data_IF_640784691285
#
_entry.id   IF_640784691285
#
_cell.length_a   1.000
_cell.length_b   1.000
_cell.length_c   1.000
_cell.angle_alpha   90.00
_cell.angle_beta   90.00
_cell.angle_gamma   90.00
#
_symmetry.space_group_name_H-M   'P 1'
#
loop_
_entity.id
_entity.type
_entity.pdbx_description
1 polymer ?
#
# COMPACT_ATOMS: atom_id res chain seq x y z
N UNK A 1 -6.54 7.11 5.27
CA UNK A 1 -6.97 8.57 5.23
C UNK A 1 -5.64 9.56 5.24
N UNK A 2 -5.71 9.89 3.83
CA UNK A 2 -4.32 10.46 3.47
C UNK A 2 -4.64 12.09 3.77
N UNK A 3 -3.72 12.58 4.56
CA UNK A 3 -2.38 12.53 5.04
C UNK A 3 -1.75 13.01 5.88
N UNK A 4 -0.49 12.74 6.72
CA UNK A 4 0.19 13.30 8.00
C UNK A 4 1.14 13.33 6.94
N UNK A 5 1.78 15.04 6.84
CA UNK A 5 2.86 15.08 6.05
C UNK A 5 3.80 15.87 7.17
N UNK A 6 5.34 15.93 7.33
CA UNK A 6 6.13 16.78 7.79
C UNK A 6 5.64 18.02 8.60
N UNK A 7 4.46 18.72 7.83
CA UNK A 7 4.32 19.87 8.52
C UNK A 7 2.71 19.89 9.18
N UNK A 8 2.45 18.66 9.28
CA UNK A 8 0.81 18.53 9.84
C UNK A 8 -0.02 17.43 9.43
N UNK A 9 -1.23 17.46 9.50
CA UNK A 9 -2.67 16.92 8.80
C UNK A 9 -2.68 17.35 7.81
N UNK A 10 -3.10 17.02 6.35
CA UNK A 10 -3.47 17.50 5.42
C UNK A 10 -4.95 16.41 4.64
N UNK A 11 -5.70 16.96 3.80
CA UNK A 11 -6.70 16.35 2.95
C UNK A 11 -7.42 15.47 4.42
N UNK A 12 -7.80 14.36 4.30
CA UNK A 12 -8.82 13.35 4.76
C UNK A 12 -8.73 13.45 6.23
N UNK A 13 -7.29 13.47 6.44
CA UNK A 13 -6.62 13.29 7.78
C UNK A 13 -7.12 15.07 8.76
N UNK A 14 -6.58 15.73 8.22
CA UNK A 14 -7.08 17.29 8.35
C UNK A 14 -8.64 17.33 8.43
N UNK A 15 -9.64 16.70 7.58
CA UNK A 15 -10.75 17.01 7.53
C UNK A 15 -10.88 15.34 9.03
N UNK A 16 -10.79 14.48 9.55
CA UNK A 16 -10.73 13.87 10.51
C UNK A 16 -10.05 14.42 11.81
N UNK A 17 -9.34 15.50 12.02
CA UNK A 17 -8.57 15.73 12.86
C UNK A 17 -9.66 17.14 13.36
N UNK A 18 -10.28 17.90 12.19
CA UNK A 18 -11.13 19.02 12.39
C UNK A 18 -12.82 18.40 13.21
N UNK A 19 -13.06 17.41 12.96
CA UNK A 19 -14.18 17.20 13.65
C UNK A 19 -14.35 16.78 15.33
N UNK A 20 -15.38 17.06 15.85
CA UNK A 20 -15.28 16.59 17.23
C UNK A 20 -15.04 15.59 17.64
N UNK A 21 -14.78 15.09 19.10
CA UNK A 21 -14.86 13.87 19.64
C UNK A 21 -15.69 12.84 19.34
N UNK A 22 -17.11 13.31 19.71
CA UNK A 22 -17.91 12.20 19.57
C UNK A 22 -18.05 12.22 18.23
N UNK A 23 -18.18 13.24 16.93
CA UNK A 23 -18.63 13.04 15.58
C UNK A 23 -17.15 11.44 14.89
N UNK A 24 -16.31 11.75 15.31
CA UNK A 24 -15.05 10.50 15.42
C UNK A 24 -15.65 9.42 15.92
N UNK A 25 -15.68 9.52 17.05
CA UNK A 25 -16.40 8.28 17.98
C UNK A 25 -17.62 7.98 17.14
N UNK A 26 -18.56 8.49 16.43
CA UNK A 26 -19.92 7.48 15.81
C UNK A 26 -19.32 6.88 15.03
N UNK A 27 -18.60 7.59 13.79
CA UNK A 27 -18.12 7.25 12.64
C UNK A 27 -16.76 5.65 13.02
N UNK A 28 -15.83 5.90 14.04
CA UNK A 28 -15.25 4.43 14.33
C UNK A 28 -16.20 3.56 14.52
N UNK A 29 -17.24 3.54 15.94
CA UNK A 29 -17.93 2.35 15.63
C UNK A 29 -18.67 1.97 15.08
N UNK A 30 -19.25 2.95 13.65
CA UNK A 30 -19.72 2.31 12.40
C UNK A 30 -18.67 1.60 12.17
N UNK A 31 -17.37 2.00 11.77
CA UNK A 31 -16.57 1.27 10.90
C UNK A 31 -15.87 -0.03 11.75
N UNK A 32 -15.88 -0.31 13.08
CA UNK A 32 -15.87 -1.25 13.98
C UNK A 32 -16.83 -2.20 13.62
N UNK A 33 -18.11 -1.74 13.70
CA UNK A 33 -19.27 -2.86 13.52
C UNK A 33 -19.67 -2.97 11.95
N UNK A 34 -18.58 -2.80 10.72
CA UNK A 34 -18.58 -3.35 9.49
C UNK A 34 -17.43 -4.05 9.52
N UNK A 35 -16.21 -4.16 10.68
CA UNK A 35 -15.35 -4.66 10.69
C UNK A 35 -14.28 -4.41 10.01
N UNK A 36 -14.58 -2.63 9.83
CA UNK A 36 -13.41 -1.92 8.92
C UNK A 36 -12.35 -1.41 9.90
N UNK A 37 -11.17 -1.26 9.32
CA UNK A 37 -10.24 -0.71 10.17
C UNK A 37 -10.22 1.13 9.54
N UNK A 38 -9.98 1.72 10.20
CA UNK A 38 -9.13 3.33 9.63
C UNK A 38 -8.00 3.23 9.75
N UNK A 39 -6.99 3.57 8.81
CA UNK A 39 -5.29 4.17 9.28
C UNK A 39 -5.93 5.26 8.25
N UNK A 40 -4.42 6.02 9.06
CA UNK A 40 -3.91 7.54 8.67
C UNK A 40 -3.12 6.78 7.61
N UNK A 41 -2.50 7.41 6.23
CA UNK A 41 -1.37 7.72 5.73
C UNK A 41 -0.12 8.18 6.03
N UNK A 42 0.99 8.21 6.37
CA UNK A 42 1.82 9.71 6.12
C UNK A 42 2.65 9.59 4.75
N UNK A 43 3.12 11.01 4.34
CA UNK A 43 3.64 11.49 3.48
C UNK A 43 2.62 11.14 2.12
N UNK A 44 3.01 10.09 1.35
CA UNK A 44 2.37 10.37 -0.19
C UNK A 44 3.54 11.22 -1.17
N UNK A 45 3.08 11.52 -2.81
CA UNK A 45 4.08 11.88 -3.49
C UNK A 45 4.37 13.52 -3.24
N UNK A 46 4.04 14.10 -2.73
CA UNK A 46 4.14 15.50 -2.27
C UNK A 46 6.17 15.51 -1.35
N UNK A 47 5.90 14.60 -0.21
CA UNK A 47 6.93 14.66 0.72
C UNK A 47 8.13 13.75 0.29
N UNK A 48 9.37 14.68 0.30
CA UNK A 48 10.19 14.09 0.35
C UNK A 48 11.41 14.03 2.01
N UNK A 49 11.57 13.63 3.11
CA UNK A 49 11.41 13.32 4.45
C UNK A 49 12.89 13.44 4.05
N UNK A 50 13.47 11.96 3.75
CA UNK A 50 14.98 11.53 4.15
C UNK A 50 16.07 12.98 2.80
N UNK A 51 15.39 13.53 1.90
CA UNK A 51 16.17 14.28 0.81
C UNK A 51 15.88 15.87 1.90
N UNK A 52 14.92 16.14 2.15
CA UNK A 52 14.67 17.39 2.87
C UNK A 52 15.71 17.04 4.50
N UNK A 53 15.85 16.17 4.88
CA UNK A 53 16.54 15.81 5.77
C UNK A 53 15.82 15.88 7.46
N UNK A 54 14.49 15.71 7.52
CA UNK A 54 13.62 15.36 8.35
C UNK A 54 14.23 14.22 9.18
N UNK A 55 14.16 14.15 11.00
CA UNK A 55 14.78 13.04 11.64
C UNK A 55 13.37 12.57 11.93
N UNK A 56 13.85 10.86 11.68
CA UNK A 56 12.91 10.30 11.42
C UNK A 56 12.52 10.02 13.17
N UNK A 57 12.75 9.86 13.48
CA UNK A 57 12.43 9.26 15.36
C UNK A 57 11.59 10.54 15.64
N UNK A 58 11.93 11.69 15.83
CA UNK A 58 11.38 12.64 15.36
C UNK A 58 9.78 12.70 15.00
N UNK A 59 9.60 12.66 13.74
CA UNK A 59 8.57 12.55 12.80
C UNK A 59 7.69 11.57 13.11
N UNK A 60 8.01 10.19 13.52
CA UNK A 60 7.71 9.07 13.78
C UNK A 60 6.57 9.30 15.05
N UNK A 61 7.19 9.97 16.17
CA UNK A 61 6.62 10.29 17.15
C UNK A 61 5.76 11.41 17.50
N UNK A 62 5.75 12.29 16.41
CA UNK A 62 4.99 13.48 16.13
C UNK A 62 3.35 12.94 15.43
N UNK A 63 3.63 11.68 14.47
CA UNK A 63 2.66 11.14 13.78
C UNK A 63 2.04 10.54 14.17
N UNK A 64 2.28 9.22 15.27
CA UNK A 64 1.99 8.05 16.59
C UNK A 64 1.18 9.10 17.53
N UNK A 65 1.54 10.24 17.63
CA UNK A 65 1.08 11.00 18.84
C UNK A 65 -0.67 11.48 18.18
N UNK A 66 -0.24 12.11 16.74
CA UNK A 66 -1.86 11.90 15.94
C UNK A 66 -2.54 10.90 16.00
N UNK A 67 -1.82 10.13 15.91
CA UNK A 67 -2.68 8.40 15.16
C UNK A 67 -3.22 8.27 16.80
N UNK A 68 -2.41 8.27 17.77
CA UNK A 68 -2.96 8.24 19.59
C UNK A 68 -4.20 9.12 19.75
N UNK A 69 -3.96 10.56 19.96
CA UNK A 69 -5.12 11.73 19.58
C UNK A 69 -6.23 11.27 18.83
N UNK A 70 -6.34 10.87 17.36
CA UNK A 70 -7.47 11.05 16.81
C UNK A 70 -8.22 9.86 16.43
N UNK A 71 -7.42 8.88 17.19
CA UNK A 71 -8.58 7.35 17.38
C UNK A 71 -8.44 6.51 16.26
N UNK A 72 -7.54 6.43 15.36
CA UNK A 72 -7.39 5.67 13.92
C UNK A 72 -6.94 4.41 14.27
N UNK A 73 -6.76 3.37 13.87
CA UNK A 73 -6.47 2.13 13.79
C UNK A 73 -5.09 1.89 13.88
N UNK A 74 -4.47 2.43 12.99
CA UNK A 74 -3.03 2.14 12.76
C UNK A 74 -2.39 3.55 11.50
N UNK A 75 -1.12 3.55 10.93
CA UNK A 75 -0.55 4.00 10.32
C UNK A 75 -0.17 3.83 9.40
N UNK A 76 -0.48 3.83 7.75
CA UNK A 76 0.61 3.51 6.41
C UNK A 76 1.46 4.34 6.17
N UNK A 77 2.42 4.10 5.95
CA UNK A 77 3.88 5.00 5.66
C UNK A 77 4.40 4.85 3.80
N UNK A 78 4.00 6.04 3.09
CA UNK A 78 3.22 6.25 1.51
C UNK A 78 4.89 6.89 1.32
N UNK A 79 5.89 6.19 1.48
CA UNK A 79 7.55 7.23 1.30
C UNK A 79 7.72 7.16 -0.24
N UNK A 80 7.93 8.08 -0.35
CA UNK A 80 8.03 8.34 -2.11
C UNK A 80 8.94 9.32 -2.41
N UNK A 81 9.83 9.33 -1.28
CA UNK A 81 11.24 10.29 -1.81
C UNK A 81 12.37 9.48 -3.17
N UNK A 82 11.75 9.25 -4.09
CA UNK A 82 12.19 8.95 -5.51
C UNK A 82 13.98 9.74 -5.37
N UNK A 83 13.98 10.75 -5.29
CA UNK A 83 15.63 11.06 -5.15
C UNK A 83 16.42 10.89 -4.26
N UNK A 84 15.88 10.26 -2.84
CA UNK A 84 16.37 9.68 -1.90
C UNK A 84 16.82 8.14 -2.41
N UNK A 85 15.92 7.62 -2.45
CA UNK A 85 15.53 6.11 -3.30
C UNK A 85 16.84 5.65 -4.23
N UNK A 86 16.90 6.95 -5.01
CA UNK A 86 17.83 7.00 -6.75
C UNK A 86 18.94 7.18 -6.24
N UNK A 87 19.66 7.53 -5.25
CA UNK A 87 20.84 7.48 -4.94
C UNK A 87 21.20 6.28 -4.41
N UNK A 88 20.76 5.15 -3.90
CA UNK A 88 21.01 3.96 -3.65
C UNK A 88 22.24 3.41 -2.73
N UNK A 89 22.55 4.10 -2.05
CA UNK A 89 23.82 5.19 -1.11
C UNK A 89 23.64 4.06 0.68
N UNK A 90 21.90 3.65 0.67
CA UNK A 90 21.64 3.63 1.96
C UNK A 90 20.82 3.93 2.74
N UNK A 91 21.05 5.56 2.81
CA UNK A 91 20.47 6.30 3.51
C UNK A 91 18.68 6.76 3.16
N UNK A 92 17.85 6.22 2.38
CA UNK A 92 16.60 6.36 2.47
C UNK A 92 16.09 4.92 3.09
N UNK A 93 16.85 3.80 2.91
CA UNK A 93 16.43 2.84 3.77
C UNK A 93 16.80 2.71 4.97
N UNK A 94 18.14 3.24 5.43
CA UNK A 94 18.49 3.64 7.18
C UNK A 94 17.19 4.60 7.51
N UNK A 95 16.53 5.61 7.22
CA UNK A 95 15.67 6.95 7.18
C UNK A 95 14.49 5.88 7.45
N UNK A 96 13.65 5.29 7.08
CA UNK A 96 12.93 4.52 6.78
C UNK A 96 12.65 3.13 7.38
N UNK A 97 13.71 2.47 7.79
CA UNK A 97 14.09 1.22 8.91
C UNK A 97 14.05 2.12 10.41
N UNK A 98 14.86 3.32 10.35
CA UNK A 98 14.59 4.42 12.06
C UNK A 98 13.23 5.02 12.08
N UNK A 99 12.36 5.48 11.11
CA UNK A 99 11.17 5.64 11.09
C UNK A 99 10.29 4.69 11.80
N UNK A 100 10.32 3.20 11.57
CA UNK A 100 9.59 2.68 11.01
C UNK A 100 9.65 1.95 13.01
N UNK A 101 11.21 1.88 12.99
CA UNK A 101 11.36 1.50 14.68
C UNK A 101 10.69 2.25 15.93
N UNK A 102 10.63 3.46 15.43
CA UNK A 102 10.68 4.89 16.09
C UNK A 102 8.51 5.05 16.23
N UNK A 103 7.95 4.60 15.17
CA UNK A 103 6.42 4.37 14.90
C UNK A 103 6.09 3.10 15.82
N UNK A 104 7.10 2.10 15.79
CA UNK A 104 6.73 0.74 16.41
C UNK A 104 6.96 1.21 17.81
N UNK A 105 8.04 1.79 18.77
CA UNK A 105 8.20 2.06 19.92
C UNK A 105 6.94 2.33 20.26
N UNK A 106 6.24 3.53 19.51
CA UNK A 106 5.01 4.41 20.27
C UNK A 106 3.53 3.77 19.72
N UNK A 107 3.69 2.58 18.89
CA UNK A 107 2.36 2.06 18.35
C UNK A 107 2.52 0.26 18.14
N UNK A 108 2.60 -0.38 19.19
CA UNK A 108 2.85 -1.44 19.38
C UNK A 108 2.03 -2.25 18.18
N UNK A 109 2.71 -3.32 17.84
CA UNK A 109 2.38 -4.44 16.77
C UNK A 109 1.49 -5.06 17.59
N UNK A 110 0.08 -5.81 16.59
CA UNK A 110 -1.18 -6.50 17.68
C UNK A 110 -2.04 -5.26 18.20
N UNK A 111 -1.63 -4.24 18.68
CA UNK A 111 -2.62 -2.96 19.32
C UNK A 111 -2.93 -2.00 18.05
N UNK A 112 -1.98 -1.47 17.36
CA UNK A 112 -1.80 -0.83 16.11
C UNK A 112 -1.28 -1.40 15.21
N UNK A 113 -2.24 -1.29 13.79
CA UNK A 113 -1.81 -1.57 12.52
C UNK A 113 -0.66 -0.56 12.04
N UNK A 114 0.25 -1.49 11.46
CA UNK A 114 1.42 0.10 10.53
C UNK A 114 1.90 -1.03 9.29
N UNK A 115 1.38 -0.78 7.84
CA UNK A 115 1.88 -0.42 7.01
C UNK A 115 2.61 0.02 5.80
N UNK A 116 2.91 0.02 5.08
CA UNK A 116 3.88 0.61 4.33
C UNK A 116 3.64 0.53 2.59
N UNK A 117 3.04 1.75 1.53
CA UNK A 117 2.79 1.11 0.11
C UNK A 117 4.05 1.72 -0.73
N UNK A 118 4.91 0.82 -1.26
CA UNK A 118 6.27 0.66 -1.45
C UNK A 118 5.88 0.90 -2.96
N UNK A 119 6.47 1.50 -3.89
CA UNK A 119 6.22 1.26 -5.32
C UNK A 119 6.96 -0.31 -5.87
N UNK A 120 6.32 -1.71 -6.59
CA UNK A 120 6.43 -2.24 -6.82
C UNK A 120 8.36 -2.57 -6.86
N UNK A 121 8.67 -1.74 -7.89
CA UNK A 121 10.22 -1.65 -8.33
C UNK A 121 11.19 -1.94 -6.70
N UNK A 122 10.69 -0.62 -5.83
CA UNK A 122 11.83 -1.04 -4.66
C UNK A 122 11.79 -2.46 -4.49
N UNK A 123 10.88 -3.16 -4.34
CA UNK A 123 10.94 -4.26 -3.57
C UNK A 123 11.56 -5.73 -4.91
N UNK A 124 12.03 -5.30 -6.17
CA UNK A 124 12.67 -5.73 -7.13
C UNK A 124 13.95 -6.12 -6.42
N UNK A 125 14.62 -7.22 -6.60
CA UNK A 125 16.16 -8.18 -6.71
C UNK A 125 16.97 -7.47 -8.26
N UNK A 126 17.63 -5.84 -8.41
CA UNK A 126 18.24 -5.72 -9.47
C UNK A 126 19.39 -5.20 -9.19
N UNK A 127 19.93 -5.04 -9.66
CA UNK A 127 21.47 -3.91 -9.99
C UNK A 127 21.01 -2.27 -10.10
N UNK A 128 19.71 -1.58 -10.49
CA UNK A 128 19.72 -0.43 -10.19
C UNK A 128 20.01 -0.03 -8.26
N UNK A 129 19.23 -1.02 -7.57
CA UNK A 129 19.56 -1.02 -6.16
C UNK A 129 20.16 -1.61 -5.45
N UNK A 130 21.85 -0.43 -5.55
CA UNK A 130 22.48 -1.25 -5.07
C UNK A 130 22.69 -1.46 -3.32
N UNK A 131 22.02 -0.49 -2.61
CA UNK A 131 21.64 -0.76 -1.40
C UNK A 131 20.39 -1.56 -0.64
N UNK A 132 20.15 -2.18 -1.63
CA UNK A 132 18.99 -2.69 -1.67
C UNK A 132 17.58 -2.65 -1.19
N UNK A 133 17.40 -0.96 -1.77
CA UNK A 133 15.96 -0.37 -1.51
C UNK A 133 14.75 -1.21 -0.43
N UNK A 134 13.26 -1.23 -0.67
CA UNK A 134 12.46 -1.88 0.34
C UNK A 134 12.87 -3.32 0.53
N UNK A 135 13.63 -4.28 -0.46
CA UNK A 135 14.36 -5.64 0.08
C UNK A 135 15.48 -5.10 1.69
N UNK A 136 16.28 -4.48 1.41
CA UNK A 136 16.54 -3.97 2.74
C UNK A 136 16.00 -3.85 4.04
N UNK A 137 14.63 -2.95 3.68
CA UNK A 137 13.87 -2.75 4.35
C UNK A 137 13.32 -3.85 5.56
N UNK A 138 12.71 -4.79 4.14
CA UNK A 138 11.90 -5.88 5.04
C UNK A 138 12.86 -7.06 5.07
N UNK A 139 14.30 -6.81 4.90
CA UNK A 139 15.44 -8.04 5.65
C UNK A 139 15.56 -7.12 7.37
N UNK A 140 15.37 -5.81 7.84
CA UNK A 140 15.36 -5.26 8.77
C UNK A 140 14.78 -5.19 9.84
N UNK A 141 13.65 -4.41 8.92
CA UNK A 141 12.29 -4.32 9.48
C UNK A 141 11.13 -4.48 9.23
N UNK A 142 10.77 -5.90 7.86
CA UNK A 142 9.48 -6.31 7.62
C UNK A 142 9.07 -7.56 8.79
N UNK A 143 9.58 -8.04 9.95
CA UNK A 143 8.55 -8.40 10.44
C UNK A 143 7.86 -7.78 11.71
N UNK A 144 8.18 -6.19 11.84
CA UNK A 144 7.31 -5.24 12.15
C UNK A 144 6.29 -4.41 11.70
N UNK A 145 6.45 -4.63 10.03
CA UNK A 145 5.32 -4.42 9.08
C UNK A 145 4.26 -5.38 8.89
N UNK A 146 2.79 -4.68 9.15
CA UNK A 146 2.01 -6.10 9.44
C UNK A 146 1.75 -6.25 7.37
N UNK A 147 1.47 -5.27 6.42
CA UNK A 147 1.27 -5.67 5.26
C UNK A 147 1.71 -4.44 4.24
N UNK A 148 2.13 -4.94 2.99
CA UNK A 148 2.63 -3.77 1.74
C UNK A 148 1.42 -3.58 0.94
N UNK A 149 1.31 -2.33 0.86
CA UNK A 149 0.25 -1.76 -0.28
C UNK A 149 0.90 -1.52 -1.40
N UNK A 150 1.75 -2.70 -2.13
CA UNK A 150 2.33 -1.94 -2.93
C UNK A 150 1.75 -1.55 -4.58
N UNK A 151 2.76 -0.74 -4.73
CA UNK A 151 2.29 0.26 -5.73
C UNK A 151 2.48 -0.47 -7.02
N UNK A 152 1.64 -1.13 -7.97
CA UNK A 152 2.02 -1.54 -9.02
C UNK A 152 1.33 -0.92 -10.26
N UNK A 153 1.33 1.00 -10.22
CA UNK A 153 1.01 1.19 -11.32
C UNK A 153 2.39 2.67 -11.28
N UNK A 154 2.43 3.58 -11.97
CA UNK A 154 2.74 4.63 -12.11
C UNK A 154 4.51 4.18 -12.68
N UNK A 155 5.10 2.60 -12.93
CA UNK A 155 5.85 2.19 -13.02
C UNK A 155 6.34 2.29 -14.78
N UNK A 156 5.38 2.70 -15.76
CA UNK A 156 5.69 2.61 -17.09
C UNK A 156 4.35 2.16 -17.74
N UNK A 157 3.89 2.64 -19.22
CA UNK A 157 2.65 2.74 -19.74
C UNK A 157 2.42 1.30 -20.30
N UNK A 158 3.47 -0.33 -19.88
CA UNK A 158 2.65 -1.41 -20.09
C UNK A 158 2.65 -2.26 -18.62
N UNK A 159 3.43 -2.03 -17.78
CA UNK A 159 4.05 -2.51 -16.06
C UNK A 159 2.91 -2.65 -15.53
N UNK A 160 2.99 -3.98 -15.27
CA UNK A 160 2.08 -4.51 -14.43
C UNK A 160 0.31 -4.60 -14.67
N UNK A 161 0.10 -4.25 -16.47
CA UNK A 161 -1.08 -4.35 -16.94
C UNK A 161 -1.65 -5.54 -17.24
N UNK A 162 -1.13 -6.78 -17.06
CA UNK A 162 -1.80 -8.11 -17.45
C UNK A 162 -0.97 -8.86 -16.05
N UNK A 163 -1.73 -9.89 -16.00
CA UNK A 163 -1.99 -11.08 -15.14
C UNK A 163 -0.15 -11.58 -14.96
N UNK A 164 0.01 -11.82 -16.00
CA UNK A 164 1.56 -12.39 -16.31
C UNK A 164 2.81 -11.51 -15.41
N UNK A 165 2.38 -10.40 -16.08
CA UNK A 165 3.22 -9.16 -15.20
C UNK A 165 3.11 -8.64 -14.43
N UNK A 166 1.72 -8.80 -14.02
CA UNK A 166 1.62 -8.34 -12.41
C UNK A 166 1.54 -9.41 -11.14
N UNK A 167 1.55 -10.42 -11.67
CA UNK A 167 1.69 -11.59 -11.06
C UNK A 167 3.03 -12.57 -10.60
N UNK A 168 3.49 -12.99 -12.44
CA UNK A 168 4.78 -13.48 -11.97
C UNK A 168 6.03 -13.37 -13.12
N UNK A 169 6.24 -12.10 -13.67
CA UNK A 169 7.25 -11.89 -14.38
C UNK A 169 6.99 -10.52 -14.74
N UNK A 170 7.99 -9.43 -14.09
CA UNK A 170 7.78 -8.54 -14.39
C UNK A 170 8.84 -8.17 -15.78
N UNK A 171 8.99 -6.79 -15.95
CA UNK A 171 9.86 -6.64 -17.10
C UNK A 171 11.43 -5.99 -16.93
N UNK A 172 11.80 -6.16 -18.02
CA UNK A 172 13.66 -5.90 -18.25
C UNK A 172 13.20 -4.56 -16.84
N UNK A 173 12.56 -3.27 -17.34
CA UNK A 173 12.44 -1.97 -16.93
C UNK A 173 12.61 -2.28 -14.95
N UNK A 174 11.90 -2.75 -15.07
CA UNK A 174 11.11 -3.37 -13.44
C UNK A 174 11.45 -4.51 -12.97
N UNK A 175 13.07 -5.20 -13.15
CA UNK A 175 13.41 -6.44 -12.72
C UNK A 175 12.80 -7.07 -11.11
N UNK A 176 12.07 -8.31 -10.96
CA UNK A 176 11.87 -9.61 -10.27
C UNK A 176 11.10 -8.37 -9.40
N UNK A 177 10.01 -7.54 -10.03
CA UNK A 177 8.84 -7.01 -9.33
C UNK A 177 8.02 -7.06 -9.21
N UNK A 178 7.33 -8.68 -9.53
CA UNK A 178 6.08 -9.01 -9.60
C UNK A 178 5.71 -9.67 -8.75
N UNK A 179 4.42 -10.10 -8.41
CA UNK A 179 3.80 -10.67 -6.83
C UNK A 179 4.96 -11.57 -6.38
N UNK A 180 4.82 -12.51 -7.34
CA UNK A 180 5.58 -14.18 -7.07
C UNK A 180 7.17 -13.98 -6.82
N UNK A 181 8.05 -13.02 -8.07
CA UNK A 181 8.79 -12.28 -7.31
C UNK A 181 9.49 -11.58 -6.31
N UNK A 182 8.50 -10.85 -6.11
CA UNK A 182 8.88 -10.17 -4.61
C UNK A 182 8.87 -10.96 -3.69
N UNK A 183 7.85 -12.09 -3.57
CA UNK A 183 8.01 -13.15 -2.63
C UNK A 183 9.25 -13.90 -3.16
N UNK A 184 9.80 -14.38 -3.71
CA UNK A 184 11.03 -14.50 -4.19
C UNK A 184 12.25 -13.56 -3.45
N UNK A 185 12.33 -12.82 -3.39
CA UNK A 185 12.77 -12.01 -2.73
C UNK A 185 12.77 -11.44 -1.58
N UNK A 186 12.49 -12.37 -1.03
CA UNK A 186 12.39 -12.24 0.94
C UNK A 186 10.84 -11.73 1.25
N UNK A 187 10.14 -11.47 0.69
CA UNK A 187 8.80 -11.04 1.39
C UNK A 187 8.09 -12.00 1.59
N UNK A 188 7.70 -11.92 2.33
CA UNK A 188 5.75 -13.05 2.77
C UNK A 188 4.72 -12.64 1.89
N UNK A 189 4.73 -13.64 1.12
CA UNK A 189 3.63 -13.98 0.40
C UNK A 189 2.42 -13.17 0.41
N UNK A 190 1.88 -13.32 1.94
CA UNK A 190 0.58 -13.16 2.40
C UNK A 190 0.50 -11.41 2.74
N UNK A 191 1.31 -10.92 2.84
CA UNK A 191 2.08 -9.61 2.84
C UNK A 191 2.15 -9.01 2.00
N UNK A 192 2.35 -9.03 0.83
CA UNK A 192 2.22 -8.75 -0.65
C UNK A 192 0.52 -8.09 -1.33
N UNK A 193 0.06 -6.91 -0.76
CA UNK A 193 -1.20 -6.08 -1.08
C UNK A 193 -0.96 -6.00 -2.40
N UNK A 194 -1.60 -5.86 -3.27
CA UNK A 194 -1.79 -5.72 -5.18
C UNK A 194 -2.32 -4.33 -4.98
N UNK A 195 -0.89 -3.06 -4.99
CA UNK A 195 -2.25 -1.65 -5.22
C UNK A 195 -2.23 -1.29 -6.79
N UNK A 196 -3.55 -1.06 -7.16
CA UNK A 196 -4.26 -0.40 -8.65
C UNK A 196 -4.91 0.79 -8.33
N UNK A 197 -5.38 1.43 -9.65
CA UNK A 197 -5.53 2.85 -9.83
C UNK A 197 -7.29 2.67 -9.65
N UNK A 198 -7.46 3.51 -8.78
CA UNK A 198 -9.46 2.97 -8.98
C UNK A 198 -9.95 3.63 -10.19
N UNK A 199 -9.48 4.77 -10.81
CA UNK A 199 -9.94 5.14 -12.14
C UNK A 199 -9.35 4.14 -13.16
N UNK A 200 -10.43 4.15 -14.51
CA UNK A 200 -9.44 3.39 -15.25
C UNK A 200 -8.99 4.60 -16.48
N UNK A 201 -9.21 6.01 -16.47
CA UNK A 201 -8.48 7.11 -16.74
C UNK A 201 -7.19 7.16 -16.36
N UNK A 202 -6.30 8.38 -16.51
CA UNK A 202 -5.30 9.07 -16.13
C UNK A 202 -5.55 9.81 -14.71
N UNK A 203 -6.66 9.97 -14.04
CA UNK A 203 -6.93 10.84 -12.98
C UNK A 203 -6.34 10.41 -12.02
N UNK A 204 -6.41 9.24 -11.67
CA UNK A 204 -6.13 8.63 -10.23
C UNK A 204 -4.07 7.92 -10.31
N UNK A 205 -4.06 8.13 -11.46
CA UNK A 205 -2.17 7.54 -12.08
C UNK A 205 -2.25 7.64 -13.65
N UNK A 206 -0.70 7.94 -13.22
CA UNK A 206 -0.46 8.37 -15.06
C UNK A 206 -0.25 7.04 -16.20
N UNK A 207 -0.07 5.75 -14.71
CA UNK A 207 -0.34 4.55 -15.91
C UNK A 207 -0.28 3.16 -14.69
N UNK A 208 -0.68 1.90 -15.45
CA UNK A 208 -0.41 1.14 -14.29
C UNK A 208 -1.94 -0.02 -14.27
N UNK A 209 -3.29 0.96 -14.71
CA UNK A 209 -4.73 0.55 -14.72
C UNK A 209 -4.86 -0.64 -15.23
N UNK A 210 -6.48 -1.23 -14.64
CA UNK A 210 -6.94 -2.45 -14.86
C UNK A 210 -8.00 -2.30 -15.23
N UNK A 211 -9.03 -3.19 -15.99
CA UNK A 211 -10.30 -3.23 -15.78
C UNK A 211 -10.35 -4.09 -14.84
N UNK A 212 -11.31 -3.41 -13.81
CA UNK A 212 -11.95 -4.59 -12.40
C UNK A 212 -12.28 -5.99 -12.57
N UNK A 213 -12.91 -6.58 -14.36
CA UNK A 213 -12.66 -8.13 -14.87
C UNK A 213 -11.78 -8.48 -14.69
N UNK A 214 -10.54 -7.87 -15.20
CA UNK A 214 -9.30 -8.20 -15.52
C UNK A 214 -8.24 -8.55 -14.17
N UNK A 215 -8.68 -7.31 -13.38
CA UNK A 215 -7.59 -7.35 -12.10
C UNK A 215 -8.62 -8.62 -10.78
N UNK A 216 -9.64 -8.99 -11.08
CA UNK A 216 -10.30 -9.90 -10.51
C UNK A 216 -10.02 -11.27 -10.66
N UNK A 217 -9.31 -11.24 -12.47
CA UNK A 217 -9.05 -12.62 -12.67
C UNK A 217 -7.74 -12.91 -12.32
N UNK A 218 -6.75 -12.00 -12.26
CA UNK A 218 -5.13 -11.72 -11.32
C UNK A 218 -5.51 -12.48 -9.94
N UNK A 219 -6.57 -11.51 -8.78
CA UNK A 219 -6.81 -11.91 -7.95
C UNK A 219 -7.31 -13.53 -8.05
N UNK A 220 -7.97 -13.94 -8.62
CA UNK A 220 -8.51 -15.42 -8.75
C UNK A 220 -7.02 -16.23 -8.92
N UNK A 221 -6.20 -15.75 -10.12
CA UNK A 221 -5.35 -16.78 -10.45
C UNK A 221 -4.04 -16.65 -8.86
N UNK A 222 -3.84 -15.42 -8.22
CA UNK A 222 -2.83 -15.44 -7.08
C UNK A 222 -3.52 -16.16 -6.01
N UNK A 223 -5.03 -16.24 -5.76
CA UNK A 223 -5.51 -16.98 -4.93
C UNK A 223 -4.75 -18.62 -5.26
N UNK A 224 -5.30 -19.02 -6.26
CA UNK A 224 -5.03 -20.30 -6.19
C UNK A 224 -3.38 -20.92 -6.40
N UNK A 225 -2.53 -19.91 -6.55
CA UNK A 225 -1.02 -20.12 -6.33
C UNK A 225 -0.60 -19.71 -4.97
N UNK A 226 -1.74 -19.76 -3.56
CA UNK A 226 -1.44 -19.79 -1.85
C UNK A 226 -1.29 -18.06 -1.69
N UNK A 227 -1.27 -17.08 -2.41
CA UNK A 227 -2.05 -15.84 -2.13
C UNK A 227 -3.18 -15.39 -1.47
N UNK A 228 -2.92 -14.61 0.06
CA UNK A 228 -4.09 -14.42 0.62
C UNK A 228 -3.94 -12.69 1.01
N UNK A 229 -3.34 -11.99 0.52
CA UNK A 229 -2.64 -10.26 1.25
C UNK A 229 -4.18 -9.34 0.80
N UNK A 230 -4.45 -9.59 -0.35
CA UNK A 230 -5.76 -8.41 -1.00
C UNK A 230 -5.22 -7.39 -1.34
N UNK A 231 -6.17 -6.97 -2.10
CA UNK A 231 -5.97 -5.36 -2.85
C UNK A 231 -6.32 -3.95 -2.11
N UNK A 232 -5.31 -3.12 -2.90
CA UNK A 232 -5.30 -1.66 -2.34
C UNK A 232 -5.91 -1.22 -3.67
N UNK A 233 -6.24 0.53 -3.65
CA UNK A 233 -6.84 1.06 -3.97
C UNK A 233 -6.55 2.61 -4.62
N UNK A 234 -5.97 3.32 -5.46
CA UNK A 234 -5.49 4.39 -5.06
C UNK A 234 -6.43 5.13 -6.12
N UNK A 235 -7.64 5.73 -6.02
CA UNK A 235 -8.03 6.46 -4.68
C UNK A 235 -9.80 6.32 -4.52
N UNK A 236 -10.29 6.54 -3.60
CA UNK A 236 -11.56 6.99 -3.68
C UNK A 236 -12.14 8.22 -4.20
N UNK A 237 -13.22 8.43 -5.01
CA UNK A 237 -14.44 7.87 -5.03
C UNK A 237 -14.32 6.83 -6.51
N UNK A 238 -13.50 6.91 -7.12
CA UNK A 238 -13.34 5.85 -8.41
C UNK A 238 -13.25 4.61 -7.78
N UNK A 239 -12.32 4.11 -6.44
CA UNK A 239 -12.50 2.70 -6.43
C UNK A 239 -13.33 3.10 -5.17
N UNK A 240 -14.74 3.17 -5.25
CA UNK A 240 -15.72 2.81 -4.73
C UNK A 240 -16.33 1.41 -4.51
N UNK A 241 -17.73 1.03 -3.61
CA UNK A 241 -18.18 -0.20 -3.11
C UNK A 241 -18.41 -1.06 -4.49
N UNK A 242 -18.84 -0.58 -5.71
CA UNK A 242 -18.91 -1.08 -6.80
C UNK A 242 -17.32 -2.03 -7.16
N UNK A 243 -16.66 -0.95 -7.83
CA UNK A 243 -15.07 -1.51 -7.73
C UNK A 243 -15.00 -2.49 -6.94
N UNK A 244 -14.75 -2.16 -5.20
CA UNK A 244 -14.62 -3.62 -4.47
C UNK A 244 -14.97 -4.76 -4.96
N UNK A 245 -16.41 -5.01 -5.04
CA UNK A 245 -17.31 -5.66 -5.65
C UNK A 245 -16.73 -6.60 -6.67
N UNK A 246 -16.39 -5.66 -7.71
CA UNK A 246 -15.98 -6.39 -8.83
C UNK A 246 -14.62 -6.78 -9.24
N UNK A 247 -13.78 -6.31 -8.05
CA UNK A 247 -12.44 -6.93 -8.03
C UNK A 247 -11.89 -8.04 -7.07
N UNK A 248 -13.11 -8.00 -6.20
CA UNK A 248 -13.15 -9.21 -5.16
C UNK A 248 -13.55 -10.41 -6.20
N UNK A 249 -14.78 -10.37 -6.93
CA UNK A 249 -15.24 -11.26 -7.77
C UNK A 249 -15.80 -12.29 -6.43
N UNK A 250 -16.10 -13.64 -7.32
CA UNK A 250 -15.84 -15.08 -5.98
C UNK A 250 -14.97 -15.37 -5.44
N UNK A 251 -13.44 -14.88 -5.49
CA UNK A 251 -12.36 -15.21 -4.98
C UNK A 251 -12.43 -14.72 -3.43
N UNK A 252 -13.15 -13.52 -3.23
CA UNK A 252 -13.59 -13.21 -1.68
C UNK A 252 -14.72 -13.12 -1.31
N UNK A 253 -15.92 -13.98 -1.49
CA UNK A 253 -17.22 -13.82 -1.04
C UNK A 253 -17.36 -12.70 0.13
N UNK A 254 -18.02 -12.14 0.73
CA UNK A 254 -18.91 -11.57 2.08
C UNK A 254 -19.73 -12.37 2.10
N UNK A 255 -19.09 -13.01 3.80
CA UNK A 255 -20.00 -14.26 4.34
C UNK A 255 -21.41 -13.75 4.77
N UNK A 256 -22.71 -14.15 4.40
CA UNK A 256 -23.86 -13.35 4.43
C UNK A 256 -24.73 -12.99 3.22
N UNK A 257 -23.54 -12.92 1.71
CA UNK A 257 -24.44 -13.06 0.47
C UNK A 257 -24.21 -14.54 -0.20
N UNK A 258 -25.64 -15.51 0.46
CA UNK A 258 -26.07 -16.34 -0.40
C UNK A 258 -26.61 -15.78 -1.77
N UNK A 259 -25.77 -16.52 -2.65
CA UNK A 259 -26.34 -16.35 -4.15
C UNK A 259 -27.64 -17.16 -4.23
N UNK A 260 -28.72 -17.03 -3.95
CA UNK A 260 -29.77 -17.57 -3.99
C UNK A 260 -30.18 -17.99 -5.34
N UNK A 261 -29.80 -18.74 -5.95
CA UNK A 261 -29.96 -19.59 -7.42
C UNK A 261 -30.63 -19.39 -8.05
N UNK A 262 -30.96 -18.81 -9.12
CA UNK A 262 -31.72 -18.48 -10.35
C UNK A 262 -31.90 -19.97 -11.07
N UNK A 263 -32.99 -21.34 -9.95
CA UNK A 263 -33.16 -22.11 -10.74
C UNK A 263 -34.66 -22.43 -11.36
N UNK A 264 -34.85 -21.81 -12.68
CA UNK A 264 -36.04 -21.66 -13.17
C UNK A 264 -35.72 -22.58 -14.45
N UNK A 265 -35.71 -23.93 -15.15
CA UNK A 265 -37.09 -24.46 -15.45
C UNK A 265 -37.58 -24.49 -16.44
N UNK A 266 -37.28 -25.73 -17.11
CA UNK A 266 -37.74 -25.99 -18.53
C UNK A 266 -38.92 -25.79 -19.03
N UNK A 267 -39.56 -25.52 -19.90
CA UNK A 267 -40.86 -25.83 -20.52
C UNK A 267 -40.45 -25.69 -22.53
N UNK A 268 -40.79 -27.00 -22.44
CA UNK A 268 -40.60 -27.40 -24.38
C UNK A 268 -42.15 -26.94 -25.21
N UNK A 269 -41.91 -26.00 -25.85
CA UNK A 269 -42.81 -26.83 -26.97
C UNK A 269 -42.32 -26.38 -28.79
N UNK A 270 -42.46 -27.44 -29.44
CA UNK A 270 -41.89 -27.26 -30.37
C UNK A 270 -42.41 -26.89 -31.80
N UNK A 271 -41.51 -26.65 -32.70
CA UNK A 271 -41.38 -26.75 -33.98
C UNK A 271 -42.85 -26.53 -34.74
N UNK A 272 -42.53 -26.08 -36.41
CA UNK A 272 -41.74 -26.29 -37.74
C UNK A 272 -41.09 -25.94 -38.19
N UNK A 273 -40.32 -26.09 -39.08
CA UNK A 273 -39.90 -26.28 -40.74
C UNK A 273 -38.87 -25.03 -41.18
N UNK A 274 -37.83 -25.21 -41.93
CA UNK A 274 -37.35 -25.98 -42.77
C UNK A 274 -35.93 -25.50 -43.85
N UNK A 275 -35.43 -27.24 -43.74
CA UNK A 275 -35.27 -27.51 -44.85
C UNK A 275 -33.56 -26.75 -45.30
N UNK A 276 -32.31 -27.37 -45.55
CA UNK A 276 -31.30 -26.84 -46.46
C UNK A 276 -30.00 -27.89 -46.13
N UNK A 277 -30.07 -29.12 -46.94
CA UNK A 277 -29.24 -30.25 -47.01
C UNK A 277 -28.31 -29.59 -48.01
N UNK A 278 -26.81 -29.86 -48.32
CA UNK A 278 -25.80 -31.02 -47.91
C UNK A 278 -24.70 -31.52 -48.04
N UNK A 279 -23.52 -32.21 -47.83
CA UNK A 279 -22.38 -32.85 -48.03
C UNK A 279 -21.55 -31.70 -48.28
N UNK A 280 -19.91 -32.62 -48.44
CA UNK A 280 -19.53 -33.93 -48.28
C UNK A 280 -18.59 -33.76 -48.28
N UNK A 281 -17.43 -34.64 -47.53
CA UNK A 281 -16.16 -35.28 -47.38
C UNK A 281 -15.23 -35.00 -48.38
N UNK A 282 -14.19 -34.96 -47.56
CA UNK A 282 -13.04 -35.58 -48.03
C UNK A 282 -11.76 -36.16 -47.19
N UNK A 283 -11.37 -37.75 -47.23
CA UNK A 283 -10.21 -37.99 -46.35
C UNK A 283 -9.00 -38.28 -46.54
N UNK A 284 -7.91 -38.09 -46.38
CA UNK A 284 -6.42 -38.32 -47.04
C UNK A 284 -5.39 -38.94 -45.51
N UNK A 285 -5.08 -40.18 -45.41
CA UNK A 285 -4.34 -40.45 -44.64
C UNK A 285 -2.70 -40.67 -44.60
N UNK A 286 -2.31 -41.03 -44.33
CA UNK A 286 -0.76 -41.73 -44.44
C UNK A 286 0.68 -40.69 -44.51
N UNK A 287 1.67 -41.16 -43.93
CA UNK A 287 2.30 -42.48 -42.66
C UNK A 287 3.52 -42.01 -41.62
N UNK A 288 3.73 -42.02 -40.22
CA UNK A 288 4.66 -43.06 -39.83
C UNK A 288 6.20 -43.28 -39.83
N UNK A 289 6.81 -44.11 -38.77
CA UNK A 289 7.77 -44.18 -38.80
C UNK A 289 8.78 -43.22 -37.86
N UNK A 290 8.77 -43.75 -36.65
CA UNK A 290 10.09 -43.82 -35.66
C UNK A 290 10.84 -45.27 -36.36
N UNK A 291 12.05 -45.40 -36.04
CA UNK A 291 12.86 -46.11 -35.04
C UNK A 291 13.91 -45.29 -34.61
N UNK A 292 14.98 -45.90 -33.81
CA UNK A 292 15.91 -46.39 -33.22
C UNK A 292 17.33 -45.61 -33.37
N UNK A 293 18.28 -45.48 -32.41
CA UNK A 293 18.68 -46.07 -31.08
C UNK A 293 20.44 -46.27 -30.43
N UNK A 294 20.56 -45.45 -29.53
CA UNK A 294 21.45 -46.12 -28.70
C UNK A 294 23.32 -45.14 -29.69
N UNK A 295 24.16 -45.33 -28.54
CA UNK A 295 24.50 -45.59 -27.03
C UNK A 295 26.23 -44.75 -27.23
N UNK A 296 26.37 -45.25 -25.62
CA UNK A 296 27.54 -44.85 -25.22
C UNK A 296 28.43 -43.73 -25.23
N UNK A 297 28.73 -43.15 -23.61
CA UNK A 297 29.62 -44.12 -22.09
C UNK A 297 30.86 -43.92 -22.62
N UNK A 298 30.99 -43.82 -21.09
CA UNK A 298 32.87 -43.42 -20.35
C UNK A 298 32.88 -42.10 -19.72
N UNK A 299 33.69 -41.97 -18.70
CA UNK A 299 33.62 -43.25 -17.66
C UNK A 299 34.76 -42.82 -16.33
N UNK A 300 34.48 -43.73 -15.16
CA UNK A 300 35.31 -43.37 -14.43
C UNK A 300 35.19 -41.78 -13.52
N UNK A 301 35.27 -41.60 -12.27
CA UNK A 301 35.61 -42.29 -10.46
C UNK A 301 36.92 -42.07 -10.31
N UNK A 302 37.68 -41.36 -9.08
CA UNK A 302 36.88 -42.27 -8.03
C UNK A 302 37.44 -41.91 -6.36
N UNK A 303 36.30 -42.11 -5.31
CA UNK A 303 36.70 -41.82 -4.06
C UNK A 303 37.59 -40.66 -2.78
N UNK A 304 36.88 -41.01 -1.67
CA UNK A 304 38.12 -40.44 -0.98
C UNK A 304 37.06 -39.51 0.40
N UNK A 305 36.38 -40.06 1.31
CA UNK A 305 36.78 -40.30 2.82
C UNK A 305 37.08 -39.46 3.85
N UNK A 306 36.25 -39.38 4.95
CA UNK A 306 36.50 -38.73 6.05
C UNK A 306 37.44 -39.15 7.15
N UNK A 307 37.67 -38.56 7.87
CA UNK A 307 37.35 -39.32 8.97
C UNK A 307 37.18 -37.62 10.54
N UNK A 308 36.77 -38.20 11.66
CA UNK A 308 36.28 -37.22 12.57
C UNK A 308 37.65 -37.13 13.46
N UNK A 309 37.70 -36.17 14.75
CA UNK A 309 37.49 -35.92 15.96
C UNK A 309 38.16 -35.47 16.36
N UNK A 310 37.74 -34.63 18.02
CA UNK A 310 38.50 -34.18 19.11
C UNK A 310 39.16 -33.06 19.21
N UNK A 311 39.02 -31.93 20.12
CA UNK A 311 38.36 -31.74 21.25
C UNK A 311 39.02 -30.85 22.64
N UNK A 312 38.36 -30.42 23.29
CA UNK A 312 38.60 -29.79 24.47
C UNK A 312 37.67 -28.74 24.92
N UNK A 313 37.71 -28.85 26.19
CA UNK A 313 36.33 -28.49 27.28
C UNK A 313 37.46 -27.75 28.22
N UNK A 314 37.36 -26.56 28.99
CA UNK A 314 37.93 -26.66 30.24
C UNK A 314 37.26 -25.51 30.66
N UNK A 315 35.92 -25.49 31.89
CA UNK A 315 35.44 -24.44 32.65
C UNK A 315 36.00 -23.94 33.98
N UNK A 316 36.01 -22.79 34.31
CA UNK A 316 35.88 -22.22 36.13
C UNK A 316 35.58 -20.74 35.98
N UNK A 317 34.20 -19.98 36.11
CA UNK A 317 34.21 -20.06 38.06
C UNK A 317 35.11 -18.59 37.91
N UNK A 318 34.56 -17.43 38.53
CA UNK A 318 33.65 -17.58 39.79
C UNK A 318 32.61 -16.26 40.01
N UNK A 319 31.90 -15.78 40.78
CA UNK A 319 31.25 -15.06 41.61
C UNK A 319 31.62 -13.74 41.90
N UNK A 320 30.06 -12.87 41.90
CA UNK A 320 29.71 -12.47 43.35
C UNK A 320 28.46 -11.75 42.74
N UNK A 321 27.68 -11.99 43.93
CA UNK A 321 26.35 -11.05 44.65
C UNK A 321 25.95 -9.60 44.46
N UNK A 322 25.18 -9.12 43.83
CA UNK A 322 24.23 -9.17 45.15
C UNK A 322 22.94 -8.31 44.66
N UNK A 323 21.86 -8.80 45.26
CA UNK A 323 20.34 -8.41 45.78
C UNK A 323 19.77 -7.32 47.23
N UNK A 324 19.44 -6.65 46.95
CA UNK A 324 18.40 -6.36 47.75
C UNK A 324 17.24 -5.03 47.41
N UNK A 325 16.40 -6.20 47.44
CA UNK A 325 14.68 -5.36 47.67
C UNK A 325 14.71 -4.81 49.26
N UNK A 326 13.94 -3.74 49.65
CA UNK A 326 13.30 -3.38 50.84
C UNK A 326 12.51 -2.26 50.73
N UNK A 327 11.36 -2.54 51.27
CA UNK A 327 9.97 -1.99 51.40
C UNK A 327 9.50 -3.02 52.76
N UNK A 328 8.78 -2.70 53.67
CA UNK A 328 7.94 -1.71 54.18
C UNK A 328 7.66 -0.82 55.62
N UNK A 329 6.64 -0.39 55.59
CA UNK A 329 6.17 0.03 57.30
C UNK A 329 6.67 1.21 57.75
N UNK A 330 6.29 1.95 58.49
CA UNK A 330 4.66 2.11 59.04
C UNK A 330 3.76 3.41 59.90
N UNK A 331 2.73 3.97 59.52
CA UNK A 331 1.89 3.95 60.39
C UNK A 331 2.14 5.68 60.93
N UNK A 332 0.61 6.31 60.86
CA UNK A 332 0.47 7.56 62.04
C UNK A 332 -0.12 8.93 61.33
N UNK A 333 -0.83 9.90 61.64
CA UNK A 333 -2.26 9.63 62.68
C UNK A 333 -3.52 10.61 62.84
N UNK A 334 -4.26 10.94 62.73
CA UNK A 334 -5.14 11.97 63.37
C UNK A 334 -5.16 13.02 62.40
N UNK A 335 -6.28 13.97 61.96
CA UNK A 335 -7.93 13.48 62.49
C UNK A 335 -8.55 15.15 62.48
N UNK A 336 -10.20 14.49 62.75
CA UNK A 336 -11.29 15.74 62.56
C UNK A 336 -11.54 16.59 61.41
N UNK A 337 -12.51 16.18 60.79
CA UNK A 337 -14.04 17.02 61.57
C UNK A 337 -14.09 18.91 61.49
N UNK A 338 -15.40 19.35 61.29
CA UNK A 338 -16.23 18.95 60.76
C UNK A 338 -17.38 20.04 59.79
N UNK A 339 -18.25 19.83 59.32
CA UNK A 339 -19.81 20.17 58.45
C UNK A 339 -19.93 21.52 57.41
N UNK A 340 -20.75 20.85 56.95
CA UNK A 340 -21.73 21.63 56.61
C UNK A 340 -21.89 23.06 56.32
N UNK A 341 -22.52 23.34 54.78
CA UNK A 341 -24.25 24.36 54.81
C UNK A 341 -23.80 24.43 53.07
N UNK A 342 -24.87 24.09 52.75
CA UNK A 342 -25.31 24.30 51.02
C UNK A 342 -26.54 25.65 51.47
N UNK A 343 -26.68 26.92 50.64
CA UNK A 343 -28.01 26.21 49.65
C UNK A 343 -27.91 27.11 48.40
N UNK A 344 -29.08 26.46 47.31
CA UNK A 344 -29.36 27.15 46.34
C UNK A 344 -29.28 27.02 45.06
N UNK A 345 -30.41 26.57 44.12
CA UNK A 345 -30.61 26.31 42.96
C UNK A 345 -30.13 26.84 41.32
N UNK A 346 -30.28 25.94 40.81
CA UNK A 346 -30.47 27.21 38.99
C UNK A 346 -31.47 26.07 38.38
N UNK A 347 -31.75 25.98 37.39
CA UNK A 347 -33.29 25.78 37.06
C UNK A 347 -32.46 24.97 35.94
N UNK A 348 -33.26 23.44 35.53
CA UNK A 348 -32.89 22.58 34.17
C UNK A 348 -33.74 23.18 33.37
N UNK A 349 -33.15 23.75 32.08
CA UNK A 349 -33.85 23.83 30.92
C UNK A 349 -33.69 22.54 30.12
N UNK A 350 -35.16 21.82 29.77
CA UNK A 350 -35.21 20.53 28.96
C UNK A 350 -35.26 20.85 27.34
N UNK A 351 -34.21 21.25 26.64
CA UNK A 351 -34.29 21.21 25.40
C UNK A 351 -33.55 19.27 24.89
N UNK A 352 -34.75 18.72 24.79
CA UNK A 352 -34.30 17.66 24.35
C UNK A 352 -34.58 17.71 22.22
N UNK A 353 -33.51 17.90 21.78
CA UNK A 353 -33.52 17.76 20.40
C UNK A 353 -33.61 16.51 20.17
N UNK A 354 -34.26 16.05 18.88
CA UNK A 354 -34.71 14.72 18.67
C UNK A 354 -33.56 13.94 17.95
N UNK A 355 -33.03 12.10 18.30
CA UNK A 355 -32.10 11.88 17.45
C UNK A 355 -32.13 12.13 15.97
N UNK A 356 -31.51 12.60 15.33
CA UNK A 356 -30.86 13.00 14.07
C UNK A 356 -30.47 11.24 13.41
N UNK A 357 -31.13 10.49 12.55
CA UNK A 357 -31.26 9.68 11.99
C UNK A 357 -29.77 9.60 10.94
N UNK A 358 -28.77 9.17 11.49
CA UNK A 358 -27.81 8.88 10.26
C UNK A 358 -27.46 7.41 9.93
N UNK A 359 -27.05 7.99 8.20
CA UNK A 359 -27.87 6.75 7.32
C UNK A 359 -26.28 6.30 6.74
N UNK A 360 -25.82 5.07 6.62
CA UNK A 360 -24.38 4.44 6.07
C UNK A 360 -25.22 4.13 4.77
N UNK A 361 -23.94 4.73 3.99
CA UNK A 361 -24.36 3.68 2.34
C UNK A 361 -23.23 4.55 1.48
N UNK A 362 -23.36 3.10 0.98
CA UNK A 362 -21.86 2.81 0.26
C UNK A 362 -20.89 2.22 0.98
N UNK A 363 -20.81 2.14 1.83
CA UNK A 363 -19.52 1.83 2.97
C UNK A 363 -19.10 3.02 3.41
N UNK A 364 -19.91 4.12 3.60
CA UNK A 364 -19.06 5.52 3.97
C UNK A 364 -20.35 5.96 4.90
N UNK A 365 -20.36 7.03 5.18
CA UNK A 365 -20.49 7.91 6.51
C UNK A 365 -21.53 9.23 5.64
N UNK A 366 -22.72 9.39 5.74
CA UNK A 366 -23.15 10.88 5.71
C UNK A 366 -23.90 11.16 7.25
N UNK A 367 -23.48 12.79 7.00
CA UNK A 367 -24.64 13.16 8.16
C UNK A 367 -25.41 13.78 7.28
N UNK A 368 -26.79 14.43 8.15
CA UNK A 368 -27.75 15.08 8.08
C UNK A 368 -27.16 16.65 8.41
N UNK A 369 -26.98 17.25 7.22
CA UNK A 369 -26.63 19.20 7.11
C UNK A 369 -27.49 19.49 7.88
N UNK A 370 -26.68 19.80 9.20
CA UNK A 370 -26.38 20.96 9.95
C UNK A 370 -25.82 21.48 10.93
N UNK A 371 -25.36 23.23 10.32
CA UNK A 371 -23.81 23.31 11.02
C UNK A 371 -23.11 22.72 10.61
N UNK A 372 -22.27 22.69 8.80
CA UNK A 372 -21.06 22.98 8.67
C UNK A 372 -21.40 23.10 7.14
N UNK A 373 -20.32 24.45 6.96
CA UNK A 373 -20.04 24.75 4.76
C UNK A 373 -19.76 23.69 4.63
N UNK A 374 -19.52 22.58 4.40
CA UNK A 374 -18.97 21.73 3.66
C UNK A 374 -20.14 20.45 3.11
N UNK A 375 -19.72 20.15 1.82
CA UNK A 375 -20.44 19.55 0.90
C UNK A 375 -20.16 18.28 0.79
N UNK A 376 -21.17 17.41 1.20
CA UNK A 376 -21.60 15.76 0.91
C UNK A 376 -21.44 15.32 -0.53
N UNK A 377 -20.67 14.67 -1.11
CA UNK A 377 -21.04 14.34 -2.51
C UNK A 377 -20.09 13.24 -2.84
N UNK A 378 -20.54 11.97 -3.36
CA UNK A 378 -19.89 10.65 -3.43
C UNK A 378 -19.34 9.78 -2.51
N UNK A 379 -20.09 9.83 -0.92
CA UNK A 379 -19.04 9.21 -0.05
C UNK A 379 -18.01 9.91 1.13
N UNK A 380 -17.79 11.08 -0.06
CA UNK A 380 -16.38 12.26 0.65
C UNK A 380 -16.76 13.75 1.19
N UNK A 381 -16.54 13.83 1.92
CA UNK A 381 -16.87 15.66 2.61
C UNK A 381 -15.88 16.69 1.40
N UNK A 382 -16.29 17.14 0.51
CA UNK A 382 -15.31 18.42 0.22
C UNK A 382 -15.79 19.87 0.86
N UNK A 383 -14.29 20.52 1.63
CA UNK A 383 -14.32 22.02 2.01
C UNK A 383 -14.91 22.85 0.92
N UNK A 384 -15.62 23.82 1.14
CA UNK A 384 -16.10 24.47 0.65
C UNK A 384 -15.14 25.71 0.20
N UNK A 385 -14.21 25.65 -0.79
CA UNK A 385 -13.30 26.70 -1.18
C UNK A 385 -14.67 27.94 -1.29
N UNK A 386 -14.43 28.72 -0.50
CA UNK A 386 -14.83 30.14 -1.71
C UNK A 386 -13.44 30.97 -2.57
N UNK A 387 -13.65 30.74 -4.04
CA UNK A 387 -12.79 31.07 -5.03
C UNK A 387 -11.37 31.99 -4.45
N UNK A 388 -10.54 31.68 -4.13
CA UNK A 388 -8.83 32.03 -4.32
C UNK A 388 -8.54 33.11 -5.36
N UNK A 389 -8.87 34.49 -5.34
CA UNK A 389 -9.03 35.46 -6.63
C UNK A 389 -7.74 35.20 -7.24
N UNK A 390 -7.70 34.49 -8.66
CA UNK A 390 -7.22 34.39 -9.81
C UNK A 390 -6.02 35.41 -10.05
N UNK A 391 -4.59 35.00 -9.27
CA UNK A 391 -3.21 35.45 -9.76
C UNK A 391 -2.50 34.98 -10.69
N UNK A 392 -2.06 35.49 -11.73
CA UNK A 392 -1.04 35.28 -12.48
C UNK A 392 -0.80 33.83 -12.97
N UNK A 393 -0.64 34.19 -14.45
CA UNK A 393 -0.43 33.34 -15.48
C UNK A 393 1.06 32.57 -15.58
N UNK A 394 1.62 31.40 -15.58
CA UNK A 394 3.00 31.43 -15.67
C UNK A 394 3.44 31.74 -17.46
N UNK A 395 4.87 32.24 -17.12
CA UNK A 395 5.46 32.94 -17.80
C UNK A 395 5.92 31.83 -19.07
N UNK A 396 6.43 31.74 -20.33
CA UNK A 396 6.72 30.50 -21.03
C UNK A 396 8.47 30.93 -21.01
N UNK A 397 8.86 29.99 -20.41
CA UNK A 397 10.40 29.96 -20.67
C UNK A 397 10.87 29.38 -21.94
N UNK A 398 12.05 30.86 -22.62
CA UNK A 398 12.72 30.44 -23.32
C UNK A 398 13.59 29.52 -23.54
N UNK A 399 13.83 28.65 -24.31
CA UNK A 399 14.71 27.59 -24.55
C UNK A 399 16.26 27.95 -25.12
N UNK A 400 16.66 27.87 -24.62
CA UNK A 400 18.46 27.78 -24.41
C UNK A 400 19.03 27.22 -24.87
N UNK A 401 19.51 26.86 -26.02
CA UNK A 401 20.40 26.26 -26.85
C UNK A 401 21.95 26.46 -26.70
N UNK A 402 22.37 25.11 -26.02
CA UNK A 402 23.85 24.76 -25.93
C UNK A 402 24.59 24.79 -27.16
N UNK A 403 25.37 25.54 -27.83
CA UNK A 403 26.24 25.48 -28.61
C UNK A 403 27.38 24.78 -28.56
N UNK A 404 27.18 23.23 -28.71
CA UNK A 404 28.68 22.31 -28.62
C UNK A 404 29.35 22.73 -29.95
N UNK A 405 30.72 23.28 -29.97
CA UNK A 405 31.65 23.39 -30.92
C UNK A 405 32.48 22.13 -30.97
N UNK A 406 32.71 21.97 -31.95
CA UNK A 406 34.09 20.69 -32.63
C UNK A 406 34.66 21.35 -34.40
N UNK A 407 35.54 21.47 -34.29
CA UNK A 407 36.20 21.27 -35.05
C UNK A 407 36.30 20.92 -37.05
N UNK A 408 36.69 21.65 -37.43
CA UNK A 408 37.84 21.37 -38.64
C UNK A 408 37.18 20.94 -39.71
N UNK A 409 36.54 21.46 -41.17
CA UNK A 409 38.21 21.00 -42.60
C UNK A 409 37.37 21.94 -43.75
N UNK A 410 38.69 23.04 -43.95
CA UNK A 410 38.76 22.79 -45.69
C UNK A 410 37.49 23.05 -46.42
N UNK A 411 37.57 24.56 -47.71
CA UNK A 411 38.65 24.57 -48.46
C UNK A 411 38.31 25.85 -49.33
N UNK A 412 39.11 26.11 -49.90
CA UNK A 412 38.85 27.08 -51.33
C UNK A 412 38.52 28.59 -51.36
N UNK A 413 38.95 29.93 -51.36
CA UNK A 413 38.81 31.11 -51.95
C UNK A 413 39.76 32.11 -52.08
N UNK A 414 40.62 32.59 -52.96
CA UNK A 414 41.16 33.83 -53.14
C UNK A 414 41.03 34.48 -54.71
N UNK A 415 41.28 35.97 -54.64
CA UNK A 415 41.93 36.66 -54.66
C UNK A 415 42.41 37.87 -54.03
N UNK A 416 44.09 38.23 -53.96
CA UNK A 416 44.29 38.87 -54.51
C UNK A 416 44.06 40.49 -54.43
N UNK A 417 44.84 41.69 -53.85
CA UNK A 417 45.26 42.41 -54.69
C UNK A 417 46.45 43.47 -53.60
N UNK A 418 47.88 43.71 -53.92
CA UNK A 418 48.74 44.21 -53.12
C UNK A 418 48.16 46.18 -53.67
N UNK A 419 49.19 46.78 -53.16
CA UNK A 419 50.44 46.40 -52.28
C UNK A 419 50.75 47.06 -50.63
#
# INVERSE_FOLDING_TARGET
>A
MSFLLSSGASDMAMAWQTLTSSQRSTIKQQYQAAGIKLLVSAFGSTETPTTSGEDPKQLASTMAAWVKQYGVDGIDVDYEDITAMNKADGNAEQWIIDFTNALRAELPQGQYILTHAPMAPWMGSGTQWTSGAYVTVNTKVGSSIDWYNTQFYNQGASEYTTCDGLLTASSSNNPKSSVFEIQANGFELNKIVIGKPGSTGTGDASNGQMSTSTLAGCVSQAKGKGWNAGVMSWEYPDANSQWITAVRGSTYPIDGSSDSGSSGSSTDNASPTSIGSSGSSTATSTDDASPTSLGSAGGSATVGASPTSSGSASATDSDSASASTTTPTDAGSDGSSVDNSSPASQTTDTNAAAPSTTAFNNGQWTPSAAASTATFNNGMWTPSTTPATAVATPVPQRRHAEGISHRMLRRRGVPAVLP
#
